data_IF_411818247549
#
_entry.id   IF_411818247549
#
_cell.length_a   1.000
_cell.length_b   1.000
_cell.length_c   1.000
_cell.angle_alpha   90.00
_cell.angle_beta   90.00
_cell.angle_gamma   90.00
#
_symmetry.space_group_name_H-M   'P 1'
#
loop_
_entity.id
_entity.type
_entity.pdbx_description
1 polymer ?
#
# COMPACT_ATOMS: atom_id res chain seq x y z
N UNK A 1 31.27 11.47 -20.58
CA UNK A 1 30.16 12.23 -20.88
C UNK A 1 29.45 12.67 -19.86
N UNK A 2 29.79 13.90 -19.81
CA UNK A 2 29.29 15.07 -18.58
C UNK A 2 27.76 15.50 -19.17
N UNK A 3 26.71 15.75 -18.31
CA UNK A 3 25.37 16.29 -19.03
C UNK A 3 25.42 17.76 -18.35
N UNK A 4 25.06 18.49 -18.55
CA UNK A 4 25.34 19.87 -19.44
C UNK A 4 24.36 19.83 -17.65
N UNK A 5 24.69 21.03 -16.82
CA UNK A 5 24.12 22.16 -15.81
C UNK A 5 23.09 22.62 -16.75
N UNK A 6 21.82 22.02 -16.17
CA UNK A 6 20.59 23.34 -16.11
C UNK A 6 21.12 24.60 -15.10
N UNK A 7 21.12 25.94 -16.03
CA UNK A 7 21.27 27.13 -14.96
C UNK A 7 19.56 27.37 -15.34
N UNK A 8 18.97 27.95 -13.97
CA UNK A 8 17.42 28.68 -14.23
C UNK A 8 18.08 29.95 -13.65
N UNK A 9 17.97 30.85 -14.29
CA UNK A 9 18.06 32.10 -13.85
C UNK A 9 16.44 33.27 -13.60
N UNK A 10 16.67 33.28 -12.18
CA UNK A 10 14.83 34.41 -12.15
C UNK A 10 15.62 36.06 -12.46
N UNK A 11 14.48 36.48 -13.33
CA UNK A 11 15.00 38.15 -13.25
C UNK A 11 13.52 38.88 -12.79
N UNK A 12 13.39 39.67 -12.30
CA UNK A 12 12.51 40.62 -11.92
C UNK A 12 12.38 42.26 -12.63
N UNK A 13 11.16 42.63 -13.10
CA UNK A 13 11.14 44.25 -13.63
C UNK A 13 11.74 43.96 -15.26
N UNK A 14 11.35 45.13 -15.79
CA UNK A 14 11.38 45.39 -16.87
C UNK A 14 12.44 45.04 -18.26
N UNK A 15 13.57 44.76 -17.38
CA UNK A 15 15.34 44.59 -18.03
C UNK A 15 14.91 43.37 -18.25
N UNK A 16 13.78 42.24 -17.95
CA UNK A 16 14.07 41.03 -18.43
C UNK A 16 14.21 40.68 -19.76
N UNK A 17 12.98 41.85 -20.67
CA UNK A 17 12.80 41.53 -22.05
C UNK A 17 14.56 41.72 -22.75
N UNK A 18 15.48 42.72 -22.69
CA UNK A 18 16.67 42.60 -23.02
C UNK A 18 17.68 41.35 -23.17
N UNK A 19 17.53 41.05 -21.62
CA UNK A 19 18.29 39.77 -21.14
C UNK A 19 17.94 38.36 -22.30
N UNK A 20 17.26 38.52 -22.43
CA UNK A 20 16.49 37.42 -23.37
C UNK A 20 16.82 37.27 -24.54
N UNK A 21 16.63 37.99 -25.35
CA UNK A 21 17.11 38.69 -26.70
C UNK A 21 18.40 38.38 -26.73
N UNK A 22 19.75 38.94 -25.81
CA UNK A 22 20.84 38.46 -26.17
C UNK A 22 21.57 37.53 -25.85
N UNK A 23 20.83 36.59 -24.87
CA UNK A 23 20.69 35.50 -25.10
C UNK A 23 20.45 34.23 -25.89
N UNK A 24 19.07 34.41 -26.81
CA UNK A 24 18.56 33.92 -27.89
C UNK A 24 19.54 34.07 -28.68
N UNK A 25 20.31 34.90 -29.27
CA UNK A 25 21.44 35.23 -30.46
C UNK A 25 22.85 34.54 -30.39
N UNK A 26 22.93 33.62 -28.76
CA UNK A 26 24.13 33.00 -28.39
C UNK A 26 23.96 31.66 -28.78
N UNK A 27 22.95 31.10 -28.77
CA UNK A 27 22.19 29.96 -29.19
C UNK A 27 21.71 28.75 -27.96
N UNK A 28 21.87 29.73 -26.64
CA UNK A 28 21.34 28.43 -25.35
C UNK A 28 19.89 28.23 -25.11
N UNK A 29 19.66 27.18 -24.75
CA UNK A 29 18.26 27.18 -24.49
C UNK A 29 17.77 26.96 -22.86
N UNK A 30 17.03 28.68 -22.85
CA UNK A 30 16.51 29.09 -21.74
C UNK A 30 15.39 28.57 -21.52
N UNK A 31 14.85 27.69 -20.32
CA UNK A 31 13.52 27.32 -20.42
C UNK A 31 12.67 28.30 -19.29
N UNK A 32 12.09 29.43 -19.38
CA UNK A 32 11.45 30.29 -18.77
C UNK A 32 9.99 29.74 -17.75
N UNK A 33 10.00 30.11 -16.99
CA UNK A 33 8.94 29.70 -15.87
C UNK A 33 8.49 31.00 -15.12
N UNK A 34 7.67 31.31 -15.47
CA UNK A 34 6.64 32.47 -14.76
C UNK A 34 5.66 31.94 -13.99
N UNK A 35 6.34 32.47 -12.59
CA UNK A 35 5.72 32.06 -11.29
C UNK A 35 4.22 32.81 -11.15
N UNK A 36 2.87 32.17 -10.70
CA UNK A 36 1.66 33.27 -10.14
C UNK A 36 2.16 33.42 -8.81
N UNK A 37 1.48 34.61 -8.49
CA UNK A 37 0.65 35.20 -7.31
C UNK A 37 1.76 36.79 -6.97
N UNK A 38 0.56 37.69 -7.05
CA UNK A 38 0.74 39.00 -6.08
C UNK A 38 -0.21 38.16 -4.93
N UNK A 39 0.61 39.36 -3.84
CA UNK A 39 -0.17 39.59 -2.89
C UNK A 39 1.18 40.06 -1.14
N UNK A 40 1.41 41.84 -1.80
CA UNK A 40 0.91 42.49 -1.05
C UNK A 40 1.26 42.91 0.83
N UNK A 41 2.22 43.30 1.15
CA UNK A 41 2.02 43.94 2.34
C UNK A 41 3.23 45.44 1.86
N UNK A 42 2.94 46.49 1.85
CA UNK A 42 2.19 47.89 2.49
C UNK A 42 3.22 47.79 4.25
N UNK A 43 3.79 49.18 3.60
CA UNK A 43 4.51 50.49 4.35
C UNK A 43 4.85 51.57 3.99
N UNK A 44 4.34 52.64 3.98
CA UNK A 44 5.02 54.01 3.99
C UNK A 44 5.70 54.39 4.97
N UNK A 45 7.12 55.07 4.68
CA UNK A 45 7.56 55.62 5.93
C UNK A 45 9.08 56.03 5.66
N UNK A 46 9.25 57.36 5.24
CA UNK A 46 10.68 57.79 5.24
C UNK A 46 11.70 58.99 4.40
N UNK A 47 11.78 59.89 4.63
CA UNK A 47 12.64 60.31 3.42
C UNK A 47 14.47 60.30 3.42
N UNK A 48 15.27 60.22 2.72
CA UNK A 48 16.08 61.47 2.43
C UNK A 48 16.50 61.39 1.13
N UNK A 49 17.13 62.35 0.73
CA UNK A 49 18.38 62.57 -0.30
C UNK A 49 19.48 62.39 -0.45
N UNK A 50 20.11 61.42 -1.22
CA UNK A 50 21.48 61.19 -1.67
C UNK A 50 21.78 61.30 -2.51
N UNK A 51 22.72 62.56 -3.42
CA UNK A 51 23.18 62.27 -4.77
C UNK A 51 23.62 61.24 -5.52
N UNK A 52 23.91 61.68 -6.88
CA UNK A 52 24.27 60.89 -8.15
C UNK A 52 25.03 59.65 -8.40
N UNK A 53 25.12 59.00 -9.62
CA UNK A 53 25.17 57.50 -9.31
C UNK A 53 27.02 57.59 -9.55
N UNK A 54 27.10 56.40 -8.74
CA UNK A 54 28.66 55.58 -8.93
C UNK A 54 28.65 55.11 -10.33
N UNK A 55 29.67 55.11 -11.16
CA UNK A 55 29.87 54.04 -12.27
C UNK A 55 29.68 52.33 -12.23
N UNK A 56 29.56 51.94 -13.32
CA UNK A 56 28.85 50.49 -12.99
C UNK A 56 30.27 49.85 -13.32
N UNK A 57 30.46 49.33 -11.75
CA UNK A 57 31.54 48.31 -11.54
C UNK A 57 30.68 46.89 -11.61
N UNK A 58 31.79 45.79 -12.16
CA UNK A 58 31.17 44.45 -13.09
C UNK A 58 30.54 43.32 -12.36
N UNK A 59 29.56 42.64 -12.91
CA UNK A 59 29.32 41.63 -12.60
C UNK A 59 29.37 40.84 -10.86
N UNK A 60 28.23 41.34 -10.37
CA UNK A 60 27.76 40.89 -9.33
C UNK A 60 27.11 39.63 -9.70
N UNK A 61 27.86 38.49 -10.03
CA UNK A 61 27.60 37.24 -10.06
C UNK A 61 26.86 36.68 -8.51
N UNK A 62 25.72 37.00 -8.16
CA UNK A 62 24.66 36.74 -6.98
C UNK A 62 24.98 35.00 -7.22
N UNK A 63 26.02 34.62 -6.94
CA UNK A 63 26.08 32.81 -6.94
C UNK A 63 25.05 32.42 -5.48
N UNK A 64 24.15 32.21 -5.92
CA UNK A 64 22.76 31.65 -4.97
C UNK A 64 23.36 30.42 -5.04
N UNK A 65 24.07 30.09 -3.97
CA UNK A 65 24.20 29.03 -3.66
C UNK A 65 22.83 28.50 -2.86
N UNK A 66 22.00 28.11 -4.09
CA UNK A 66 21.20 26.92 -3.84
C UNK A 66 21.32 25.73 -3.08
N UNK A 67 21.47 25.96 -1.14
CA UNK A 67 21.50 24.73 -0.21
C UNK A 67 20.99 23.63 -0.97
N UNK A 68 21.61 22.41 -1.84
CA UNK A 68 20.58 21.03 -2.25
C UNK A 68 20.08 21.11 -1.04
N UNK A 69 18.90 21.82 -0.45
CA UNK A 69 17.99 21.14 0.33
C UNK A 69 17.87 20.05 0.14
N UNK A 70 18.36 19.08 1.42
CA UNK A 70 18.21 17.43 1.16
C UNK A 70 17.24 17.06 0.65
N UNK A 71 16.44 16.19 -0.38
CA UNK A 71 15.32 15.78 -0.98
C UNK A 71 14.24 15.16 1.00
N UNK A 72 15.40 15.09 1.87
CA UNK A 72 14.68 15.00 3.51
C UNK A 72 13.99 16.22 3.77
N UNK A 73 14.57 17.19 3.91
CA UNK A 73 13.85 18.80 4.19
C UNK A 73 13.17 19.16 3.29
N UNK A 74 12.83 19.08 2.22
CA UNK A 74 11.83 19.09 1.43
C UNK A 74 10.58 18.34 0.98
N UNK A 75 10.72 17.14 2.40
CA UNK A 75 10.07 15.88 2.17
C UNK A 75 9.15 16.43 3.54
N UNK A 76 9.93 16.86 4.35
CA UNK A 76 9.74 16.89 6.04
C UNK A 76 8.66 18.54 6.00
N UNK A 77 8.72 19.68 5.68
CA UNK A 77 8.07 20.62 5.18
C UNK A 77 7.01 20.45 4.34
N UNK A 78 6.84 19.32 3.56
CA UNK A 78 5.37 19.33 2.90
C UNK A 78 4.72 17.85 3.61
N UNK A 79 4.89 17.25 5.14
CA UNK A 79 4.14 16.20 5.71
C UNK A 79 3.25 16.85 6.74
N UNK A 80 1.99 16.51 6.44
CA UNK A 80 1.03 16.19 7.22
C UNK A 80 1.74 15.83 8.43
N UNK A 81 1.99 15.79 9.52
CA UNK A 81 2.40 15.58 10.91
C UNK A 81 0.90 14.95 11.43
N UNK A 82 0.21 15.28 11.52
CA UNK A 82 -1.17 14.31 11.50
C UNK A 82 -1.48 12.76 10.75
N UNK A 83 -1.02 13.17 10.00
CA UNK A 83 -1.26 11.97 8.70
C UNK A 83 -0.16 11.01 9.21
N UNK A 84 0.86 11.08 9.50
CA UNK A 84 2.22 10.02 9.68
C UNK A 84 2.02 9.90 11.02
N UNK A 85 1.22 10.82 12.01
CA UNK A 85 0.99 9.65 13.15
C UNK A 85 -0.27 9.01 13.29
N UNK A 86 -0.99 9.16 12.45
CA UNK A 86 -2.09 8.50 12.31
C UNK A 86 -1.61 7.41 11.10
N UNK A 87 -0.81 6.96 10.61
CA UNK A 87 -0.05 6.00 9.84
C UNK A 87 0.35 4.98 10.69
N UNK A 88 1.45 5.52 11.78
CA UNK A 88 2.17 4.93 13.03
C UNK A 88 1.23 4.32 14.10
N UNK A 89 0.11 4.97 14.08
CA UNK A 89 -1.16 4.27 15.21
C UNK A 89 -1.41 2.96 14.66
N UNK A 90 -2.23 3.06 13.71
CA UNK A 90 -2.30 2.01 12.56
C UNK A 90 -0.99 1.01 12.24
N UNK A 91 -0.35 1.04 11.93
CA UNK A 91 0.78 -0.11 12.08
C UNK A 91 1.20 -0.14 13.31
N UNK A 92 1.34 0.32 14.50
CA UNK A 92 1.46 -0.28 16.03
C UNK A 92 0.13 -1.19 15.84
N UNK A 93 -1.36 -0.84 15.40
CA UNK A 93 -2.39 -1.20 15.89
C UNK A 93 -2.22 -2.45 15.56
N UNK A 94 -1.80 -2.79 14.13
CA UNK A 94 -1.78 -4.32 13.37
C UNK A 94 -0.26 -4.48 13.98
N UNK A 95 0.16 -4.56 14.00
CA UNK A 95 2.01 -5.32 14.62
C UNK A 95 1.11 -5.64 15.99
N UNK A 96 1.08 -5.31 17.15
CA UNK A 96 0.18 -5.69 18.29
C UNK A 96 -0.82 -6.54 17.98
N UNK A 97 -1.72 -6.24 17.43
CA UNK A 97 -2.58 -7.86 16.90
C UNK A 97 -1.73 -9.05 16.04
N UNK A 98 -0.83 -8.72 15.54
CA UNK A 98 -0.49 -9.97 14.95
C UNK A 98 0.44 -10.74 16.01
N UNK A 99 1.06 -9.83 16.53
CA UNK A 99 1.87 -10.46 17.80
C UNK A 99 1.05 -11.04 18.83
N UNK A 100 -0.10 -10.54 19.44
CA UNK A 100 -0.70 -11.27 20.66
C UNK A 100 -1.65 -11.93 20.30
N UNK A 101 -1.80 -12.56 18.88
CA UNK A 101 -3.13 -13.46 18.10
C UNK A 101 -4.22 -13.06 19.17
N UNK A 102 -4.87 -12.06 19.84
CA UNK A 102 -5.77 -12.01 20.23
C UNK A 102 -6.92 -11.81 19.11
N UNK A 103 -7.94 -12.76 18.89
CA UNK A 103 -8.98 -12.14 18.11
C UNK A 103 -9.62 -10.80 18.09
N UNK A 104 -10.03 -10.16 19.42
CA UNK A 104 -10.40 -8.84 19.58
C UNK A 104 -9.22 -7.52 19.25
N UNK A 105 -7.88 -7.64 19.34
CA UNK A 105 -7.24 -7.51 18.88
C UNK A 105 -7.37 -7.06 17.25
N UNK A 106 -7.20 -8.24 16.46
CA UNK A 106 -7.32 -8.04 15.10
C UNK A 106 -8.70 -7.43 14.46
N UNK A 107 -9.61 -7.68 15.51
CA UNK A 107 -11.19 -7.02 15.31
C UNK A 107 -10.85 -5.60 14.77
N UNK A 108 -10.55 -4.62 16.12
CA UNK A 108 -10.11 -3.58 16.49
C UNK A 108 -9.31 -2.91 15.51
N UNK A 109 -7.88 -3.38 15.08
CA UNK A 109 -7.48 -3.20 14.05
C UNK A 109 -7.77 -3.48 12.59
N UNK A 110 -8.39 -3.99 12.57
CA UNK A 110 -9.67 -4.35 11.03
C UNK A 110 -10.42 -2.73 11.06
N UNK A 111 -11.05 -2.72 12.09
CA UNK A 111 -12.01 -1.56 12.23
C UNK A 111 -11.23 -0.32 12.05
N UNK A 112 -10.26 -0.15 12.94
CA UNK A 112 -9.47 1.15 12.56
C UNK A 112 -8.60 1.51 11.47
N UNK A 113 -8.45 0.37 10.70
CA UNK A 113 -8.03 0.44 9.48
C UNK A 113 -8.72 0.69 8.30
N UNK A 114 -9.98 0.20 8.28
CA UNK A 114 -11.09 0.55 7.71
C UNK A 114 -11.13 1.61 8.18
N UNK A 115 -11.24 1.88 8.90
CA UNK A 115 -12.19 3.61 9.22
C UNK A 115 -11.38 4.51 8.81
N UNK A 116 -10.45 4.43 9.44
CA UNK A 116 -8.50 5.95 9.45
C UNK A 116 -8.18 5.37 8.04
N UNK A 117 -7.74 4.57 7.16
CA UNK A 117 -7.12 4.52 5.86
C UNK A 117 -8.32 4.35 4.69
N UNK A 118 -9.70 3.78 4.83
CA UNK A 118 -10.35 3.79 3.93
C UNK A 118 -11.10 4.65 3.66
N UNK A 119 -11.79 5.19 4.60
CA UNK A 119 -12.76 6.59 5.15
C UNK A 119 -12.41 7.80 4.97
N UNK A 120 -11.26 7.66 5.97
CA UNK A 120 -10.41 9.32 6.21
C UNK A 120 -9.65 9.56 5.51
N UNK A 121 -8.56 8.82 5.25
CA UNK A 121 -7.31 9.56 4.76
C UNK A 121 -7.27 8.84 2.75
N UNK A 122 -7.84 8.27 2.77
CA UNK A 122 -7.60 7.32 1.09
C UNK A 122 -6.08 6.82 0.99
N UNK A 123 -5.10 7.02 1.93
CA UNK A 123 -3.89 6.97 1.67
C UNK A 123 -3.34 5.40 1.68
N UNK A 124 -3.40 4.68 0.96
CA UNK A 124 -3.33 3.30 1.30
C UNK A 124 -3.09 2.59 0.47
N UNK A 125 -1.52 1.39 0.08
CA UNK A 125 -0.76 0.49 -0.70
C UNK A 125 -2.04 0.65 -1.83
N UNK A 126 -2.01 1.08 -2.81
CA UNK A 126 -2.77 0.68 -4.36
C UNK A 126 -1.88 0.39 -5.75
N UNK A 127 -2.42 -0.29 -6.60
CA UNK A 127 -1.80 -0.81 -7.79
C UNK A 127 -1.16 0.43 -7.96
N UNK A 128 -1.55 1.76 -7.88
CA UNK A 128 -1.17 3.12 -8.39
C UNK A 128 0.18 3.45 -8.12
N UNK A 129 0.63 3.03 -6.80
CA UNK A 129 2.18 3.08 -6.17
C UNK A 129 2.48 2.09 -7.22
N UNK A 130 2.47 0.70 -7.41
CA UNK A 130 3.38 -0.04 -8.15
C UNK A 130 3.60 0.58 -9.46
N UNK A 131 2.52 1.16 -10.09
CA UNK A 131 2.93 1.72 -11.54
C UNK A 131 4.03 3.03 -11.19
N UNK A 132 3.31 3.96 -10.27
CA UNK A 132 4.33 4.79 -10.33
C UNK A 132 5.62 4.41 -10.17
N UNK A 133 5.98 3.35 -8.95
CA UNK A 133 7.26 3.20 -8.78
C UNK A 133 8.21 2.55 -9.74
N UNK A 134 7.36 1.90 -10.58
CA UNK A 134 8.24 1.53 -12.22
C UNK A 134 8.26 2.78 -13.09
N UNK A 135 7.14 4.00 -13.56
CA UNK A 135 7.30 4.85 -14.60
C UNK A 135 7.97 5.73 -14.07
N UNK A 136 8.24 6.45 -12.38
CA UNK A 136 8.42 7.04 -11.75
C UNK A 136 10.33 6.77 -10.97
N UNK A 137 10.09 5.83 -10.42
CA UNK A 137 11.33 5.34 -10.19
C UNK A 137 10.76 5.33 -8.26
N UNK A 138 11.81 5.19 -7.44
CA UNK A 138 11.48 4.94 -5.88
C UNK A 138 11.63 6.96 -5.54
N UNK A 139 11.79 7.19 -6.25
CA UNK A 139 11.62 8.98 -5.74
C UNK A 139 10.32 9.52 -5.70
N UNK A 140 9.26 8.83 -5.81
CA UNK A 140 7.70 8.84 -5.78
C UNK A 140 7.25 8.39 -3.94
N UNK A 141 8.03 7.50 -3.62
CA UNK A 141 7.73 7.08 -1.96
C UNK A 141 8.57 8.44 -1.44
N UNK A 142 9.56 8.77 -1.24
CA UNK A 142 10.43 9.02 -0.65
C UNK A 142 9.96 10.77 -0.54
N UNK A 143 8.36 11.09 -1.35
CA UNK A 143 7.94 12.40 -0.92
C UNK A 143 6.96 12.18 -0.23
N UNK A 144 6.53 10.99 0.17
CA UNK A 144 5.34 11.22 0.66
C UNK A 144 5.53 9.82 1.85
N UNK A 145 5.91 10.74 3.32
CA UNK A 145 6.31 10.08 4.31
C UNK A 145 5.35 9.10 4.68
N UNK A 146 3.98 9.01 4.92
CA UNK A 146 2.99 7.92 5.29
C UNK A 146 3.76 6.83 4.24
N UNK A 147 2.97 6.66 2.84
CA UNK A 147 3.53 5.78 2.16
C UNK A 147 4.88 5.36 1.75
N UNK A 148 5.84 6.15 1.98
CA UNK A 148 7.00 5.50 2.63
C UNK A 148 7.38 4.17 3.50
N UNK A 149 6.38 4.54 4.87
CA UNK A 149 6.48 4.07 5.95
C UNK A 149 5.63 3.06 5.86
N UNK A 150 4.50 3.09 4.93
CA UNK A 150 3.81 2.16 4.66
C UNK A 150 3.88 0.78 3.59
N UNK A 151 5.14 1.48 3.02
CA UNK A 151 5.52 0.43 2.05
C UNK A 151 6.77 -0.53 2.58
N UNK A 152 7.37 0.36 3.51
CA UNK A 152 8.80 -0.42 3.93
C UNK A 152 8.21 -1.07 4.84
N UNK A 153 6.85 -1.16 5.80
CA UNK A 153 6.34 -1.92 6.69
C UNK A 153 5.68 -3.10 6.22
N UNK A 154 5.41 -3.16 4.54
CA UNK A 154 4.37 -4.11 4.14
C UNK A 154 5.63 -4.69 3.76
N UNK A 155 6.73 -4.43 2.83
CA UNK A 155 7.74 -5.41 2.37
C UNK A 155 8.76 -5.81 3.17
N UNK A 156 8.97 -5.23 3.96
CA UNK A 156 9.54 -5.49 5.67
C UNK A 156 9.02 -6.64 5.90
N UNK A 157 7.88 -6.78 6.88
CA UNK A 157 6.58 -7.72 7.20
C UNK A 157 6.71 -8.58 6.36
N UNK A 158 6.28 -8.72 4.80
CA UNK A 158 6.65 -10.00 3.80
C UNK A 158 7.07 -10.05 3.90
N UNK A 159 8.81 -9.93 3.91
CA UNK A 159 9.73 -10.67 3.70
C UNK A 159 9.94 -11.86 5.08
N UNK A 160 9.81 -10.72 6.34
CA UNK A 160 9.90 -11.71 7.33
C UNK A 160 9.21 -13.06 7.32
N UNK A 161 7.30 -12.41 7.74
CA UNK A 161 6.30 -13.45 8.03
C UNK A 161 5.82 -13.65 7.01
N UNK A 162 5.63 -12.73 6.09
CA UNK A 162 4.68 -13.29 4.37
C UNK A 162 3.80 -12.11 4.63
N UNK A 163 2.60 -12.32 4.08
CA UNK A 163 1.48 -11.20 3.75
C UNK A 163 0.79 -10.54 5.14
N UNK A 164 1.16 -10.19 5.76
CA UNK A 164 0.65 -9.67 7.07
C UNK A 164 -0.08 -8.20 6.73
N UNK A 165 0.17 -7.47 6.00
CA UNK A 165 -0.50 -6.05 5.50
C UNK A 165 -1.82 -6.61 5.03
N UNK A 166 -2.08 -7.79 4.10
CA UNK A 166 -3.53 -8.24 3.54
C UNK A 166 -3.99 -8.86 4.78
N UNK A 167 -3.85 -9.39 6.14
CA UNK A 167 -4.19 -9.27 7.24
C UNK A 167 -5.08 -8.76 8.05
N UNK A 168 -4.12 -7.65 8.62
CA UNK A 168 -4.82 -7.00 9.32
C UNK A 168 -4.56 -5.01 8.99
N UNK A 169 -4.32 -4.76 7.72
CA UNK A 169 -3.76 -3.51 7.62
C UNK A 169 -4.24 -3.09 5.84
N UNK A 170 -4.64 -3.95 5.54
CA UNK A 170 -5.66 -3.58 3.82
C UNK A 170 -6.89 -3.60 4.29
N UNK A 171 -7.36 -2.30 4.14
CA UNK A 171 -8.63 -1.72 4.61
C UNK A 171 -10.02 -2.72 3.25
N UNK A 172 -9.72 -2.93 2.41
CA UNK A 172 -10.63 -3.97 1.69
C UNK A 172 -10.77 -5.09 1.97
N UNK A 173 -9.75 -5.82 2.81
CA UNK A 173 -9.19 -6.98 3.22
C UNK A 173 -10.19 -6.95 4.96
N UNK A 174 -10.07 -5.71 5.60
CA UNK A 174 -10.99 -5.43 6.51
C UNK A 174 -12.54 -5.76 5.87
N UNK A 175 -13.21 -5.09 5.00
CA UNK A 175 -14.51 -4.93 4.68
C UNK A 175 -14.79 -6.02 4.43
N UNK A 176 -14.17 -7.45 3.23
CA UNK A 176 -14.63 -8.59 2.84
C UNK A 176 -14.14 -9.29 4.22
N UNK A 177 -13.67 -9.04 5.51
CA UNK A 177 -13.47 -9.87 6.63
C UNK A 177 -14.96 -9.24 7.37
N UNK A 178 -15.55 -8.08 7.52
CA UNK A 178 -16.80 -7.75 8.15
C UNK A 178 -17.76 -8.33 7.28
N UNK A 179 -17.49 -8.43 6.21
CA UNK A 179 -19.13 -8.88 4.93
C UNK A 179 -19.17 -10.33 5.65
N UNK A 180 -17.71 -10.91 5.79
CA UNK A 180 -18.25 -12.68 6.10
C UNK A 180 -18.14 -12.50 7.27
N UNK A 181 -18.07 -12.04 7.92
CA UNK A 181 -18.87 -12.07 9.78
C UNK A 181 -20.12 -11.98 9.70
N UNK A 182 -20.78 -11.01 9.09
CA UNK A 182 -22.31 -10.20 9.12
C UNK A 182 -23.39 -11.35 7.89
N UNK A 183 -22.66 -12.51 6.94
CA UNK A 183 -23.30 -12.93 6.07
C UNK A 183 -23.43 -14.52 6.65
N UNK A 184 -24.46 -14.50 7.10
CA UNK A 184 -24.86 -16.62 7.63
C UNK A 184 -24.18 -17.16 6.74
N UNK A 185 -23.91 -18.46 7.46
CA UNK A 185 -22.54 -19.35 7.25
C UNK A 185 -23.66 -20.18 5.84
N UNK A 186 -24.53 -20.42 6.01
CA UNK A 186 -25.41 -21.23 4.94
C UNK A 186 -25.37 -20.43 3.39
N UNK A 187 -24.92 -18.80 3.08
CA UNK A 187 -24.78 -18.40 2.09
C UNK A 187 -23.41 -18.62 1.30
N UNK A 188 -22.48 -19.03 2.77
CA UNK A 188 -21.27 -18.65 2.14
C UNK A 188 -20.75 -20.63 1.82
N UNK A 189 -20.06 -20.12 -0.03
CA UNK A 189 -20.02 -21.78 -0.32
C UNK A 189 -18.40 -21.91 -0.45
N UNK A 190 -17.64 -23.32 -0.66
CA UNK A 190 -16.33 -23.18 -0.60
C UNK A 190 -16.41 -23.68 -2.11
N UNK A 191 -15.52 -23.05 -3.05
CA UNK A 191 -15.10 -23.18 -4.36
C UNK A 191 -14.79 -25.55 -4.58
N UNK A 192 -14.87 -25.74 -5.47
CA UNK A 192 -14.04 -26.80 -5.44
C UNK A 192 -12.60 -26.86 -5.49
N UNK A 193 -12.10 -27.65 -5.43
CA UNK A 193 -10.35 -27.68 -5.06
C UNK A 193 -10.04 -26.97 -6.51
N UNK A 194 -10.20 -27.98 -7.74
CA UNK A 194 -10.25 -27.55 -8.95
C UNK A 194 -10.27 -26.17 -9.34
N UNK A 195 -10.97 -25.62 -9.31
CA UNK A 195 -11.62 -24.56 -9.75
C UNK A 195 -10.38 -23.05 -8.73
N UNK A 196 -10.26 -23.55 -7.18
CA UNK A 196 -10.05 -22.89 -6.77
C UNK A 196 -8.69 -22.73 -7.39
N UNK A 197 -8.01 -23.85 -7.13
CA UNK A 197 -6.67 -23.95 -8.35
C UNK A 197 -5.62 -23.19 -9.22
N UNK A 198 -7.02 -23.12 -9.89
CA UNK A 198 -7.12 -22.42 -11.60
C UNK A 198 -7.49 -20.94 -11.01
N UNK A 199 -8.52 -20.30 -10.70
CA UNK A 199 -8.67 -19.44 -10.07
C UNK A 199 -7.98 -18.64 -9.78
N UNK A 200 -7.52 -18.93 -8.68
CA UNK A 200 -5.54 -18.45 -7.92
C UNK A 200 -5.18 -17.30 -9.44
N UNK A 201 -4.90 -18.11 -10.75
CA UNK A 201 -3.66 -17.40 -10.92
C UNK A 201 -4.37 -16.36 -11.72
N UNK A 202 -5.77 -16.21 -11.90
CA UNK A 202 -6.57 -15.02 -12.57
C UNK A 202 -5.76 -13.45 -12.08
N UNK A 203 -5.56 -13.37 -10.89
CA UNK A 203 -5.15 -12.31 -10.17
C UNK A 203 -3.66 -12.09 -10.66
N UNK A 204 -2.65 -13.31 -11.69
CA UNK A 204 -1.24 -12.74 -12.04
C UNK A 204 -1.35 -12.06 -13.27
N UNK A 205 -2.65 -12.53 -13.86
CA UNK A 205 -3.21 -12.47 -15.37
C UNK A 205 -3.72 -10.86 -15.29
N UNK A 206 -4.16 -10.37 -13.91
CA UNK A 206 -4.74 -9.10 -13.80
C UNK A 206 -3.55 -8.21 -13.21
N UNK A 207 -2.62 -8.80 -12.85
CA UNK A 207 -1.26 -8.16 -12.48
C UNK A 207 -0.29 -7.97 -13.70
N UNK A 208 -0.18 -9.16 -14.99
CA UNK A 208 0.41 -8.86 -15.77
C UNK A 208 -0.33 -7.77 -16.74
N UNK A 209 -1.39 -7.90 -17.03
CA UNK A 209 -2.09 -6.86 -17.30
C UNK A 209 -1.84 -5.48 -17.26
N UNK A 210 -1.50 -4.90 -15.91
CA UNK A 210 -1.39 -3.64 -15.52
C UNK A 210 0.36 -3.57 -15.62
N UNK A 211 1.16 -4.48 -15.25
CA UNK A 211 2.51 -4.42 -15.25
C UNK A 211 3.49 -4.02 -16.58
N UNK A 212 2.77 -4.98 -17.60
CA UNK A 212 3.48 -4.76 -18.77
C UNK A 212 3.15 -3.53 -19.60
N UNK A 213 2.03 -3.35 -19.61
CA UNK A 213 1.90 -1.62 -20.03
C UNK A 213 2.92 -0.61 -19.34
N UNK A 214 2.99 -0.66 -18.24
CA UNK A 214 4.00 0.25 -17.10
C UNK A 214 5.31 0.17 -17.91
N UNK A 215 5.66 -1.18 -17.94
CA UNK A 215 6.98 -1.26 -18.31
C UNK A 215 7.08 -0.94 -19.54
N UNK A 216 6.11 -1.11 -20.16
CA UNK A 216 6.22 -0.48 -21.86
C UNK A 216 6.28 0.96 -22.00
N UNK A 217 6.23 2.09 -21.03
CA UNK A 217 6.00 3.28 -20.70
C UNK A 217 4.79 3.63 -21.13
N UNK A 218 3.76 2.43 -21.11
CA UNK A 218 2.11 2.80 -21.97
C UNK A 218 1.54 3.42 -20.64
N UNK A 219 1.26 4.52 -20.38
CA UNK A 219 0.46 4.80 -18.94
C UNK A 219 -1.04 5.11 -19.80
N UNK A 220 -1.65 3.34 -18.97
CA UNK A 220 -2.95 2.64 -19.28
C UNK A 220 -3.29 2.72 -18.18
N UNK A 221 -4.51 3.46 -17.40
CA UNK A 221 -5.19 3.49 -16.35
C UNK A 221 -6.32 2.48 -16.45
N UNK A 222 -5.91 1.14 -16.69
CA UNK A 222 -6.85 0.17 -16.71
C UNK A 222 -6.85 0.06 -14.93
N UNK A 223 -6.12 -0.17 -14.53
CA UNK A 223 -6.29 -0.19 -12.84
C UNK A 223 -6.86 -0.02 -12.06
N UNK A 224 -7.85 1.28 -12.68
CA UNK A 224 -9.16 1.52 -11.91
C UNK A 224 -10.27 0.73 -12.32
N UNK A 225 -10.24 -0.38 -13.03
CA UNK A 225 -11.40 -1.37 -13.25
C UNK A 225 -11.17 -1.86 -12.57
N UNK A 226 -10.21 -2.55 -12.10
CA UNK A 226 -9.04 -3.51 -11.51
C UNK A 226 -9.59 -3.93 -9.72
N UNK A 227 -9.73 -2.24 -9.75
CA UNK A 227 -9.72 -1.67 -7.81
C UNK A 227 -10.43 -1.30 -7.48
N UNK A 228 -11.38 -2.10 -7.31
CA UNK A 228 -12.80 -1.26 -6.57
C UNK A 228 -12.90 -0.65 -5.40
N UNK A 229 -11.51 -0.41 -4.50
CA UNK A 229 -11.24 0.02 -3.17
C UNK A 229 -11.55 2.06 -3.81
N UNK A 230 -11.30 2.17 -4.61
CA UNK A 230 -11.13 4.03 -4.55
C UNK A 230 -12.91 4.25 -5.22
N UNK A 231 -13.55 3.56 -5.38
CA UNK A 231 -15.21 3.41 -5.54
C UNK A 231 -15.48 3.54 -4.65
N UNK A 232 -15.27 2.28 -3.57
CA UNK A 232 -16.23 2.33 -2.07
C UNK A 232 -15.97 3.23 -1.22
N UNK A 233 -14.17 3.67 -1.18
CA UNK A 233 -13.67 4.53 -0.46
C UNK A 233 -13.74 6.26 -0.92
N UNK A 234 -13.24 6.09 -1.80
CA UNK A 234 -13.97 7.88 -2.37
C UNK A 234 -15.01 7.87 -2.98
N UNK A 235 -16.01 7.07 -2.95
CA UNK A 235 -17.34 7.61 -3.18
C UNK A 235 -17.49 7.80 -4.85
N UNK A 236 -16.61 7.48 -5.63
CA UNK A 236 -16.96 7.55 -6.97
C UNK A 236 -18.01 7.99 -7.91
N UNK A 237 -18.51 8.51 -8.23
CA UNK A 237 -19.33 9.17 -9.04
C UNK A 237 -20.04 7.94 -10.33
N UNK A 238 -18.98 7.59 -10.58
CA UNK A 238 -19.54 6.29 -12.15
C UNK A 238 -19.98 5.47 -11.61
N UNK A 239 -21.36 4.96 -12.24
CA UNK A 239 -21.95 3.74 -12.41
C UNK A 239 -21.41 2.55 -12.79
N UNK A 240 -20.52 2.83 -13.45
CA UNK A 240 -19.67 1.48 -13.71
C UNK A 240 -19.04 0.88 -13.02
N UNK A 241 -17.98 1.60 -12.06
CA UNK A 241 -17.29 1.17 -11.15
C UNK A 241 -17.87 1.01 -9.69
N UNK A 242 -19.15 1.36 -9.97
CA UNK A 242 -20.32 0.95 -8.49
C UNK A 242 -20.68 -0.27 -8.71
N UNK A 243 -21.26 -0.66 -10.31
CA UNK A 243 -21.45 -2.08 -11.13
C UNK A 243 -20.42 -3.13 -10.55
N UNK A 244 -19.27 -2.74 -10.72
CA UNK A 244 -17.82 -3.50 -10.70
C UNK A 244 -17.61 -4.04 -8.88
N UNK A 245 -17.88 -2.51 -8.22
CA UNK A 245 -17.61 -2.92 -7.12
C UNK A 245 -18.48 -4.29 -6.15
N UNK A 246 -19.76 -3.66 -6.49
CA UNK A 246 -20.94 -4.44 -6.28
C UNK A 246 -21.12 -5.61 -6.33
N UNK A 247 -20.42 -6.18 -7.94
CA UNK A 247 -20.15 -7.62 -8.39
C UNK A 247 -19.06 -8.33 -7.55
N UNK A 248 -17.78 -8.00 -7.33
CA UNK A 248 -16.54 -8.36 -6.55
C UNK A 248 -17.47 -8.50 -4.79
N UNK A 249 -18.08 -7.37 -4.61
CA UNK A 249 -18.63 -7.88 -2.82
C UNK A 249 -19.64 -8.41 -2.81
N UNK A 250 -20.77 -8.58 -4.08
CA UNK A 250 -21.84 -9.70 -3.67
C UNK A 250 -21.02 -11.18 -4.10
N UNK A 251 -20.36 -11.42 -5.04
CA UNK A 251 -19.49 -12.64 -4.87
C UNK A 251 -18.69 -12.51 -3.50
N UNK A 252 -17.83 -11.68 -2.74
CA UNK A 252 -17.07 -11.95 -1.66
C UNK A 252 -18.25 -12.21 -0.71
N UNK A 253 -20.36 -12.29 -0.80
CA UNK A 253 -20.75 -12.57 0.09
C UNK A 253 -20.81 -14.14 0.48
N UNK A 254 -20.62 -14.91 -1.18
CA UNK A 254 -20.73 -16.37 -1.17
C UNK A 254 -19.49 -16.73 -1.00
N UNK A 255 -18.20 -15.98 -1.07
CA UNK A 255 -17.18 -17.27 -1.29
C UNK A 255 -15.91 -16.05 -0.27
N UNK A 256 -15.48 -16.30 0.81
CA UNK A 256 -14.72 -15.47 1.87
C UNK A 256 -13.32 -14.83 1.37
N UNK A 257 -13.41 -13.40 0.90
CA UNK A 257 -12.29 -12.83 0.56
C UNK A 257 -12.08 -13.08 -0.86
N UNK A 258 -13.18 -13.07 -1.81
CA UNK A 258 -13.29 -13.64 -3.33
C UNK A 258 -11.90 -12.53 -4.02
N UNK A 259 -12.32 -11.45 -3.86
CA UNK A 259 -11.02 -10.30 -4.68
C UNK A 259 -9.91 -11.05 -4.35
N UNK A 260 -9.71 -10.56 -2.87
CA UNK A 260 -8.46 -10.87 -2.17
C UNK A 260 -7.62 -12.19 -3.24
N UNK A 261 -8.53 -13.49 -3.53
CA UNK A 261 -8.24 -14.64 -4.10
C UNK A 261 -8.10 -14.89 -5.14
N UNK A 262 -8.74 -13.98 -5.93
CA UNK A 262 -9.14 -13.87 -7.71
C UNK A 262 -8.64 -13.00 -8.49
N UNK A 263 -8.66 -11.77 -7.92
CA UNK A 263 -8.48 -10.32 -8.46
C UNK A 263 -7.64 -9.25 -8.21
N UNK A 264 -7.20 -9.53 -6.61
CA UNK A 264 -6.42 -8.12 -6.56
C UNK A 264 -5.13 -8.69 -6.68
N UNK A 265 -4.56 -7.60 -7.79
CA UNK A 265 -3.06 -7.76 -8.11
C UNK A 265 -2.11 -7.21 -6.86
N UNK A 266 -2.10 -6.15 -6.26
CA UNK A 266 -1.50 -6.02 -4.91
C UNK A 266 -1.21 -7.65 -4.29
N UNK A 267 -2.44 -7.96 -4.39
CA UNK A 267 -2.35 -9.39 -3.06
C UNK A 267 -1.55 -10.53 -3.93
N UNK A 268 -1.15 -10.64 -5.68
CA UNK A 268 -0.69 -11.10 -6.40
C UNK A 268 1.05 -10.81 -5.96
N UNK A 269 1.39 -9.93 -6.49
CA UNK A 269 2.83 -8.63 -5.98
C UNK A 269 2.94 -9.01 -4.68
N UNK A 270 2.71 -9.00 -3.43
CA UNK A 270 3.05 -9.62 -2.32
C UNK A 270 3.02 -10.94 -2.46
N UNK A 271 2.06 -12.14 -2.80
CA UNK A 271 2.18 -13.57 -2.81
C UNK A 271 3.37 -13.63 -3.31
N UNK A 272 3.64 -12.65 -4.81
CA UNK A 272 5.41 -13.69 -5.32
C UNK A 272 6.65 -13.15 -4.08
N UNK A 273 6.23 -12.10 -3.69
CA UNK A 273 7.09 -11.36 -2.49
C UNK A 273 7.06 -12.48 -1.48
N UNK A 274 6.16 -12.87 -0.59
CA UNK A 274 5.97 -13.41 0.53
C UNK A 274 6.66 -14.73 0.40
N UNK A 275 6.82 -15.88 -0.76
CA UNK A 275 7.67 -17.04 -1.43
C UNK A 275 9.13 -17.13 -0.56
N UNK A 276 9.63 -15.78 -0.22
CA UNK A 276 11.01 -15.77 0.36
C UNK A 276 10.97 -15.52 1.61
N UNK A 277 9.31 -15.35 2.41
CA UNK A 277 9.36 -15.23 4.09
C UNK A 277 10.08 -16.22 4.55
N UNK A 278 11.18 -15.61 5.54
CA UNK A 278 11.97 -16.39 6.20
C UNK A 278 11.03 -17.30 7.27
N UNK A 279 10.24 -16.50 8.38
CA UNK A 279 9.41 -17.35 9.04
C UNK A 279 7.99 -17.24 9.07
N UNK A 280 7.80 -18.80 8.61
CA UNK A 280 6.91 -19.76 8.38
C UNK A 280 6.14 -20.15 9.18
N UNK A 281 4.37 -20.33 9.17
CA UNK A 281 3.68 -21.32 10.22
C UNK A 281 4.25 -22.77 10.28
N UNK A 282 4.96 -22.70 11.86
CA UNK A 282 5.29 -24.32 12.12
C UNK A 282 3.46 -25.04 12.32
N UNK A 283 4.00 -26.13 12.03
CA UNK A 283 2.86 -27.33 12.24
C UNK A 283 2.85 -28.06 13.21
N UNK A 284 2.06 -28.90 13.50
CA UNK A 284 2.22 -29.82 14.81
C UNK A 284 1.82 -30.91 14.57
N UNK A 285 2.28 -32.56 14.62
CA UNK A 285 1.60 -33.71 14.49
C UNK A 285 0.35 -34.03 13.81
N UNK A 286 -0.75 -33.52 14.77
CA UNK A 286 -1.94 -33.33 14.71
C UNK A 286 -2.68 -32.55 13.86
N UNK A 287 -1.67 -32.03 12.82
CA UNK A 287 -2.08 -31.23 11.48
C UNK A 287 -2.06 -32.33 10.00
N UNK A 288 -1.84 -33.51 10.15
CA UNK A 288 -2.26 -34.26 9.37
C UNK A 288 -3.67 -35.07 9.30
N UNK A 289 -4.57 -35.21 10.69
CA UNK A 289 -5.32 -35.80 10.51
C UNK A 289 -6.63 -34.79 10.97
N UNK A 290 -6.37 -33.80 11.90
CA UNK A 290 -7.38 -32.37 12.07
C UNK A 290 -7.64 -31.64 10.74
N UNK A 291 -8.78 -31.07 10.06
CA UNK A 291 -8.74 -29.97 9.44
C UNK A 291 -9.47 -28.62 9.65
N UNK A 292 -9.65 -28.46 11.02
CA UNK A 292 -9.82 -27.38 11.25
C UNK A 292 -9.19 -26.32 11.04
N UNK A 293 -8.10 -26.14 11.10
CA UNK A 293 -7.38 -24.81 10.15
C UNK A 293 -7.68 -24.36 8.57
N UNK A 294 -7.98 -26.02 7.78
CA UNK A 294 -8.25 -26.29 6.68
C UNK A 294 -9.63 -25.61 6.42
N UNK A 295 -10.53 -25.82 7.27
CA UNK A 295 -12.15 -25.87 7.52
C UNK A 295 -12.05 -23.93 7.81
N UNK A 296 -11.57 -23.44 8.62
CA UNK A 296 -11.03 -21.84 9.42
C UNK A 296 -10.81 -21.02 8.35
N UNK A 297 -9.62 -21.47 7.54
CA UNK A 297 -9.18 -20.78 6.35
C UNK A 297 -9.61 -19.79 5.48
N UNK A 298 -9.90 -18.57 5.58
CA UNK A 298 -10.54 -17.77 4.74
C UNK A 298 -10.45 -17.35 3.37
N UNK A 299 -8.84 -17.50 3.15
CA UNK A 299 -8.02 -18.04 1.05
C UNK A 299 -8.07 -19.53 1.14
N UNK A 300 -8.24 -20.42 2.16
CA UNK A 300 -8.42 -21.90 1.05
C UNK A 300 -7.05 -22.34 0.90
N UNK A 301 -5.83 -21.27 1.79
CA UNK A 301 -4.45 -21.56 1.49
C UNK A 301 -4.13 -22.99 2.30
N UNK A 302 -4.75 -23.95 3.06
CA UNK A 302 -4.50 -24.86 4.00
C UNK A 302 -4.58 -26.30 3.12
N UNK A 303 -3.97 -27.46 3.57
CA UNK A 303 -3.91 -28.26 2.51
C UNK A 303 -4.15 -29.42 3.62
N UNK A 304 -4.40 -29.87 4.62
CA UNK A 304 -3.78 -30.95 5.51
C UNK A 304 -2.74 -30.10 6.37
N UNK A 305 -1.25 -30.71 5.85
CA UNK A 305 -0.38 -30.46 7.04
C UNK A 305 -0.11 -29.63 6.23
N UNK A 306 0.15 -28.85 5.00
CA UNK A 306 0.69 -28.29 3.58
C UNK A 306 -0.03 -26.48 4.26
N UNK A 307 0.50 -25.50 3.43
CA UNK A 307 0.23 -24.48 3.56
C UNK A 307 0.94 -23.88 2.33
N UNK A 308 0.20 -22.78 1.07
CA UNK A 308 0.31 -22.58 0.17
C UNK A 308 0.52 -20.78 0.89
N UNK A 309 1.89 -20.70 0.73
CA UNK A 309 2.38 -19.21 1.00
C UNK A 309 1.73 -18.60 0.31
N UNK A 310 1.73 -18.67 -1.24
CA UNK A 310 1.41 -17.74 -1.69
C UNK A 310 0.29 -17.32 -1.28
N UNK A 311 -0.77 -17.94 -0.47
CA UNK A 311 -2.10 -17.77 -0.96
C UNK A 311 -2.34 -17.46 0.90
N UNK A 312 -1.46 -17.98 1.74
CA UNK A 312 -1.57 -17.45 2.83
C UNK A 312 -1.39 -15.62 3.21
N UNK A 313 -2.73 -14.92 3.51
CA UNK A 313 -2.61 -13.65 4.11
C UNK A 313 -2.61 -13.48 5.52
N UNK A 314 -1.51 -14.24 5.89
CA UNK A 314 -1.33 -14.36 7.71
C UNK A 314 -2.22 -14.00 8.29
N UNK A 315 -3.13 -13.95 8.42
CA UNK A 315 -4.17 -13.39 9.50
C UNK A 315 -4.43 -14.27 10.64
N UNK A 316 -3.50 -15.49 11.23
CA UNK A 316 -3.30 -16.16 12.04
C UNK A 316 -4.48 -16.77 12.94
N UNK A 317 -5.60 -17.30 11.85
CA UNK A 317 -6.42 -17.70 12.14
C UNK A 317 -6.40 -19.05 12.60
N UNK A 318 -5.45 -19.71 12.21
CA UNK A 318 -5.38 -20.90 11.97
C UNK A 318 -4.03 -21.32 13.10
N UNK A 319 -3.75 -19.75 13.70
CA UNK A 319 -2.64 -20.14 14.99
C UNK A 319 -3.72 -19.81 15.86
N UNK A 320 -4.57 -19.71 15.99
CA UNK A 320 -5.33 -19.46 17.10
C UNK A 320 -6.39 -20.06 17.64
N UNK A 321 -6.78 -20.51 15.89
CA UNK A 321 -7.61 -22.22 16.79
C UNK A 321 -6.51 -23.16 16.87
N UNK A 322 -5.38 -23.61 16.82
CA UNK A 322 -4.01 -24.41 17.74
C UNK A 322 -4.24 -24.05 18.97
N UNK A 323 -3.42 -22.26 19.40
CA UNK A 323 -3.91 -22.08 20.47
C UNK A 323 -4.50 -22.44 21.56
N UNK A 324 -5.73 -22.37 20.67
CA UNK A 324 -7.22 -22.22 21.81
C UNK A 324 -7.47 -23.91 21.51
N UNK A 325 -6.95 -24.78 20.94
CA UNK A 325 -6.87 -26.10 21.17
C UNK A 325 -8.48 -26.61 21.01
N UNK A 326 -8.89 -25.52 19.40
CA UNK A 326 -10.25 -25.71 19.10
C UNK A 326 -10.34 -27.11 17.91
N UNK A 327 -10.53 -27.50 18.35
CA UNK A 327 -11.24 -29.17 17.46
C UNK A 327 -11.82 -29.60 17.95
N UNK A 328 -13.01 -30.25 17.54
CA UNK A 328 -14.16 -31.33 17.36
C UNK A 328 -13.23 -32.51 16.44
N UNK A 329 -12.47 -32.96 16.73
CA UNK A 329 -12.73 -34.35 16.14
C UNK A 329 -14.15 -35.30 15.48
N UNK A 330 -14.68 -35.34 14.69
CA UNK A 330 -15.97 -35.87 14.15
C UNK A 330 -15.67 -37.36 14.78
N UNK A 331 -14.38 -37.96 14.72
CA UNK A 331 -14.54 -39.29 15.23
C UNK A 331 -14.43 -39.37 16.88
N UNK A 332 -15.04 -40.96 16.97
CA UNK A 332 -15.03 -40.91 18.68
C UNK A 332 -14.00 -41.28 19.11
N UNK A 333 -13.69 -40.45 20.16
CA UNK A 333 -12.10 -40.36 21.32
C UNK A 333 -11.89 -41.54 21.43
N UNK A 334 -12.25 -42.19 21.61
CA UNK A 334 -11.73 -43.90 21.98
C UNK A 334 -10.92 -44.38 20.50
N UNK A 335 -11.28 -44.01 19.71
CA UNK A 335 -10.21 -44.37 18.00
C UNK A 335 -9.19 -43.72 18.31
N UNK A 336 -9.38 -42.13 18.56
CA UNK A 336 -8.00 -41.41 18.67
C UNK A 336 -7.26 -41.43 19.48
N UNK A 337 -8.10 -41.79 20.82
CA UNK A 337 -6.72 -42.05 21.96
C UNK A 337 -5.26 -42.48 21.78
N UNK A 338 -5.51 -43.65 21.18
CA UNK A 338 -4.01 -44.43 20.91
C UNK A 338 -3.56 -43.81 19.97
N UNK A 339 -3.46 -42.62 19.17
CA UNK A 339 -2.90 -42.13 17.95
C UNK A 339 -2.52 -40.54 18.75
N UNK A 340 -3.09 -40.25 20.11
CA UNK A 340 -2.49 -38.67 20.40
C UNK A 340 -1.41 -39.11 21.30
N UNK A 341 -0.48 -38.61 20.65
CA UNK A 341 1.23 -38.30 21.35
C UNK A 341 0.76 -37.51 22.72
N UNK A 342 1.01 -37.65 23.58
CA UNK A 342 0.92 -37.06 25.22
C UNK A 342 1.93 -36.55 25.04
N UNK A 343 2.15 -35.02 25.12
CA UNK A 343 2.57 -34.20 24.95
C UNK A 343 2.66 -34.08 26.88
N UNK A 344 3.96 -34.82 27.53
CA UNK A 344 3.61 -34.46 29.13
C UNK A 344 4.74 -33.11 28.93
N UNK A 345 3.92 -32.23 29.35
CA UNK A 345 4.58 -30.67 30.01
C UNK A 345 5.42 -30.92 30.95
N UNK A 346 6.56 -30.75 30.01
CA UNK A 346 8.30 -30.53 30.95
C UNK A 346 7.50 -29.63 31.95
N UNK A 347 8.26 -29.95 33.72
CA UNK A 347 7.91 -29.59 34.83
C UNK A 347 8.07 -27.90 34.56
#
# INVERSE_FOLDING_TARGET
>A
MLRPNKVVIHCNGEHAAQFFHDLMLRGECVEQRVCPGAAAVGDAGDAEAASNPPDPDPLDLQFVLTEDETLLERTLDGTSWPRVALMLIVLALGSVAFFTKAPSMRWVALAVTLFALGFGDGGFLSVSHITSGISAGAGVYLRDVPLLLMVVFTVGTTLVWGRVFCGFLCPFGALQDFVDRLVPDRMKRRLSRKIHNQAVYAKYGVLAIIVLPALAGRQVSLYQYFEPFGTVFSLSPSVLLWAIATLFLAASVVIPRFYCRYACPLGAALGLLSLISLRRIDRVEQCGHCKVCELKCPTGAIRGATIDFHECVRCNICEVQLIQKVGACQHDMDEIRGRLVHLTRAP
#
